data_IF_335456446116
#
_entry.id   IF_335456446116
#
_cell.length_a   1.000
_cell.length_b   1.000
_cell.length_c   1.000
_cell.angle_alpha   90.00
_cell.angle_beta   90.00
_cell.angle_gamma   90.00
#
_symmetry.space_group_name_H-M   'P 1'
#
loop_
_entity.id
_entity.type
_entity.pdbx_description
1 polymer ?
#
# COMPACT_ATOMS: atom_id res chain seq x y z
N UNK A 1 -4.43 4.99 -17.64
CA UNK A 1 -5.51 3.97 -16.40
C UNK A 1 -4.46 3.71 -15.43
N UNK A 2 -4.88 4.37 -14.17
CA UNK A 2 -3.65 3.99 -13.36
C UNK A 2 -4.01 3.12 -12.60
N UNK A 3 -2.83 1.76 -12.08
CA UNK A 3 -3.22 0.92 -11.42
C UNK A 3 -3.56 0.95 -9.45
N UNK A 4 -3.14 2.09 -9.40
CA UNK A 4 -3.44 2.47 -7.84
C UNK A 4 -4.77 2.93 -7.75
N UNK A 5 -5.73 2.30 -6.50
CA UNK A 5 -7.04 2.49 -6.43
C UNK A 5 -7.15 3.12 -4.96
N UNK A 6 -7.63 3.96 -4.42
CA UNK A 6 -8.04 4.03 -3.13
C UNK A 6 -8.28 2.33 -2.09
N UNK A 7 -7.59 2.62 -1.26
CA UNK A 7 -7.78 1.34 -0.28
C UNK A 7 -9.04 1.32 0.65
N UNK A 8 -8.69 0.30 1.45
CA UNK A 8 -9.61 -0.13 2.79
C UNK A 8 -8.38 0.27 4.05
N UNK A 9 -9.08 0.81 5.12
CA UNK A 9 -8.36 0.87 6.26
C UNK A 9 -8.26 -0.99 7.08
N UNK A 10 -9.32 -1.62 6.86
CA UNK A 10 -9.32 -2.98 7.24
C UNK A 10 -9.41 -3.96 5.64
N UNK A 11 -8.87 -4.98 5.98
CA UNK A 11 -8.10 -5.59 7.33
C UNK A 11 -6.49 -5.15 7.49
N UNK A 12 -5.90 -5.32 8.50
CA UNK A 12 -4.15 -5.17 8.38
C UNK A 12 -3.82 -5.96 7.73
N UNK A 13 -2.86 -5.50 7.04
CA UNK A 13 -1.30 -6.01 6.52
C UNK A 13 -2.13 -6.36 5.11
N UNK A 14 -1.34 -7.09 4.09
CA UNK A 14 -1.74 -7.56 3.10
C UNK A 14 -3.08 -8.54 2.39
N UNK A 15 -4.21 -7.88 2.20
CA UNK A 15 -5.45 -8.92 1.65
C UNK A 15 -5.53 -9.07 0.28
N UNK A 16 -5.50 -10.13 -0.14
CA UNK A 16 -5.88 -10.70 -1.51
C UNK A 16 -6.94 -10.58 -1.99
N UNK A 17 -7.24 -10.06 -3.08
CA UNK A 17 -8.69 -9.81 -3.77
C UNK A 17 -8.68 -10.16 -5.62
N UNK A 18 -9.41 -10.79 -6.19
CA UNK A 18 -9.49 -11.42 -7.50
C UNK A 18 -8.93 -9.85 -8.30
N UNK A 19 -8.63 -8.91 -8.37
CA UNK A 19 -8.16 -8.12 -8.71
C UNK A 19 -7.20 -7.20 -8.05
N UNK A 20 -6.26 -7.59 -7.73
CA UNK A 20 -5.62 -7.02 -6.79
C UNK A 20 -5.62 -7.12 -5.25
N UNK A 21 -4.74 -6.47 -4.60
CA UNK A 21 -4.39 -6.30 -3.31
C UNK A 21 -4.58 -4.66 -2.53
N UNK A 22 -5.09 -5.21 -1.61
CA UNK A 22 -5.47 -3.97 -0.10
C UNK A 22 -3.98 -4.55 0.51
N UNK A 23 -3.27 -2.95 0.24
CA UNK A 23 -2.28 -3.07 1.22
C UNK A 23 -2.96 -1.79 2.91
N UNK A 24 -2.88 -2.70 3.99
CA UNK A 24 -3.34 -1.39 5.25
C UNK A 24 -2.41 -1.68 6.40
N UNK A 25 -1.34 -0.44 6.67
CA UNK A 25 -0.71 -0.57 8.11
C UNK A 25 -1.22 0.41 8.91
N UNK A 26 -1.02 0.66 10.38
CA UNK A 26 -1.45 0.97 11.52
C UNK A 26 0.03 1.95 12.05
N UNK A 27 0.18 3.27 11.27
CA UNK A 27 0.99 4.03 12.04
C UNK A 27 0.57 5.50 12.70
N UNK A 28 0.43 5.73 14.42
CA UNK A 28 0.10 6.62 15.20
C UNK A 28 1.30 7.95 14.43
N UNK A 29 2.29 7.69 14.47
CA UNK A 29 2.94 9.10 14.15
C UNK A 29 3.99 9.25 13.01
N UNK A 30 4.00 8.42 11.72
CA UNK A 30 4.69 8.53 10.47
C UNK A 30 4.17 9.42 9.85
N UNK A 31 4.94 10.48 9.31
CA UNK A 31 4.51 11.86 8.50
C UNK A 31 4.53 11.52 7.19
N UNK A 32 4.88 9.68 7.04
CA UNK A 32 4.91 9.29 5.13
C UNK A 32 5.04 7.71 4.96
N UNK A 33 4.45 6.95 4.44
CA UNK A 33 4.75 5.65 4.03
C UNK A 33 5.03 5.48 2.74
N UNK A 34 6.22 4.61 2.30
CA UNK A 34 6.30 4.08 0.70
C UNK A 34 5.87 2.22 0.97
N UNK A 35 4.97 1.82 -0.42
CA UNK A 35 4.82 0.55 -0.85
C UNK A 35 5.79 -0.14 -1.61
N UNK A 36 6.90 -0.87 -1.12
CA UNK A 36 8.15 -1.69 -1.86
C UNK A 36 7.36 -2.80 -2.42
N UNK A 37 7.57 -3.01 -3.81
CA UNK A 37 7.34 -4.32 -4.34
C UNK A 37 8.46 -4.66 -5.18
N UNK A 38 8.87 -6.01 -4.99
CA UNK A 38 10.02 -6.80 -5.33
C UNK A 38 9.96 -8.07 -6.13
N UNK A 39 10.20 -7.94 -7.61
CA UNK A 39 9.94 -8.68 -8.40
C UNK A 39 10.22 -10.35 -7.66
N UNK A 40 11.38 -10.85 -6.95
CA UNK A 40 11.91 -11.45 -6.34
C UNK A 40 12.19 -11.69 -4.97
N UNK A 41 12.00 -12.39 -3.79
CA UNK A 41 12.66 -12.85 -2.58
C UNK A 41 13.88 -11.63 -2.19
N UNK A 42 15.03 -12.02 -2.90
CA UNK A 42 15.99 -11.54 -2.89
C UNK A 42 16.33 -10.46 -3.81
N UNK A 43 16.13 -9.94 -4.27
CA UNK A 43 15.91 -8.11 -5.32
C UNK A 43 16.49 -7.31 -4.25
N UNK A 44 17.80 -6.78 -4.61
CA UNK A 44 18.28 -5.86 -3.68
C UNK A 44 18.26 -4.52 -3.71
N UNK A 45 16.70 -4.43 -4.63
CA UNK A 45 16.20 -2.61 -4.72
C UNK A 45 15.01 -3.58 -5.20
N UNK A 46 14.04 -2.23 -4.87
CA UNK A 46 12.41 -3.39 -5.47
C UNK A 46 12.17 -2.64 -6.83
N UNK A 47 11.58 -3.25 -7.14
CA UNK A 47 11.32 -3.14 -8.90
C UNK A 47 9.93 -1.81 -8.72
N UNK A 48 9.40 -1.75 -7.83
CA UNK A 48 8.29 -0.70 -7.79
C UNK A 48 8.15 0.24 -6.18
N UNK A 49 8.29 1.56 -6.54
CA UNK A 49 8.13 1.96 -5.22
C UNK A 49 6.92 2.90 -4.88
N UNK A 50 5.99 2.77 -4.39
CA UNK A 50 4.60 3.65 -4.21
C UNK A 50 4.62 4.66 -3.15
N UNK A 51 4.57 5.50 -3.36
CA UNK A 51 4.56 6.65 -1.80
C UNK A 51 3.34 6.64 -1.89
N UNK A 52 2.41 6.68 -0.80
CA UNK A 52 0.97 6.79 -0.39
C UNK A 52 0.65 8.72 -0.09
N UNK A 53 0.09 8.87 -0.62
CA UNK A 53 -0.65 10.14 0.08
C UNK A 53 -1.13 10.48 1.21
N UNK A 54 -0.83 11.57 1.79
CA UNK A 54 -1.66 11.48 3.40
C UNK A 54 -2.97 12.12 4.01
N UNK A 55 -3.07 12.82 2.52
CA UNK A 55 -4.54 13.20 2.54
C UNK A 55 -5.23 12.46 1.57
N UNK A 56 -4.70 11.28 1.11
CA UNK A 56 -6.03 10.55 0.19
C UNK A 56 -5.80 8.59 0.82
N UNK A 57 -4.55 8.59 1.40
CA UNK A 57 -4.03 6.86 1.53
C UNK A 57 -3.86 6.64 3.18
N UNK A 58 -5.11 7.58 3.78
CA UNK A 58 -5.14 7.62 5.09
C UNK A 58 -6.15 7.99 5.60
N UNK A 59 -6.55 6.85 6.65
CA UNK A 59 -7.52 6.98 7.73
C UNK A 59 -7.20 7.36 8.82
N UNK A 60 -7.52 8.17 9.85
CA UNK A 60 -6.91 8.49 11.19
C UNK A 60 -5.24 7.79 11.26
N UNK A 61 -5.34 6.48 11.56
CA UNK A 61 -3.79 6.31 11.60
C UNK A 61 -3.44 5.31 10.90
N UNK A 62 -4.56 4.76 10.27
CA UNK A 62 -4.57 3.69 8.85
C UNK A 62 -3.73 4.19 7.46
N UNK A 63 -2.65 4.05 7.37
CA UNK A 63 -2.43 3.50 5.57
C UNK A 63 -2.71 2.71 4.76
N UNK A 64 -3.18 2.88 3.61
CA UNK A 64 -3.97 2.13 3.09
C UNK A 64 -4.23 2.77 1.44
N UNK A 65 -3.85 1.52 0.07
CA UNK A 65 -3.58 2.05 -0.64
C UNK A 65 -4.08 0.70 -1.60
N UNK A 66 -5.08 0.31 -2.72
CA UNK A 66 -5.23 -1.20 -3.26
C UNK A 66 -4.10 -0.81 -4.63
N UNK A 67 -3.81 -1.78 -4.65
CA UNK A 67 -3.16 -2.12 -6.28
C UNK A 67 -3.42 -3.10 -7.18
N UNK A 68 -3.96 -2.65 -8.01
CA UNK A 68 -4.49 -3.50 -8.78
C UNK A 68 -3.23 -4.63 -9.31
N UNK A 69 -3.52 -6.24 -9.65
CA UNK A 69 -2.75 -7.10 -10.68
C UNK A 69 -2.97 -7.30 -12.20
#
# INVERSE_FOLDING_TARGET
>A
MSDLLPGRSFPLGATVYPSGVNFCLFSANCTGVELLLFDTPNAPKPARVIRLDPQRDRTVFYWHIFVKG
#
